data_IF_763564856949
#
_entry.id   IF_763564856949
#
_cell.length_a   1.000
_cell.length_b   1.000
_cell.length_c   1.000
_cell.angle_alpha   90.00
_cell.angle_beta   90.00
_cell.angle_gamma   90.00
#
_symmetry.space_group_name_H-M   'P 1'
#
loop_
_entity.id
_entity.type
_entity.pdbx_description
1 polymer ?
#
# COMPACT_ATOMS: atom_id res chain seq x y z
N UNK A 1 -8.37 3.47 18.37
CA UNK A 1 -7.71 4.25 17.81
C UNK A 1 -6.62 4.84 18.05
N UNK A 2 -5.68 5.13 16.73
CA UNK A 2 -4.80 5.68 16.69
C UNK A 2 -4.22 6.64 16.26
N UNK A 3 -4.04 7.59 17.03
CA UNK A 3 -3.53 9.14 16.37
C UNK A 3 -2.19 9.08 15.62
N UNK A 4 -2.00 9.65 14.64
CA UNK A 4 -0.60 9.87 14.19
C UNK A 4 0.41 11.00 14.94
N UNK A 5 -0.51 12.04 15.65
CA UNK A 5 0.16 13.19 16.16
C UNK A 5 -0.54 13.23 17.18
N UNK A 6 0.02 13.95 18.83
CA UNK A 6 -0.61 14.04 19.65
C UNK A 6 0.32 15.57 20.27
N UNK A 7 -0.24 16.23 20.67
CA UNK A 7 0.18 17.53 21.53
C UNK A 7 -0.86 17.92 22.60
N UNK A 8 0.01 19.09 23.49
CA UNK A 8 -0.75 19.44 24.51
C UNK A 8 -0.84 21.09 24.47
N UNK A 9 -1.90 21.45 24.92
CA UNK A 9 -2.28 22.80 25.38
C UNK A 9 -2.00 22.98 26.50
N UNK A 10 -1.19 23.86 27.07
CA UNK A 10 -1.63 24.65 28.15
C UNK A 10 -1.96 26.11 28.17
N UNK A 11 -2.50 26.55 29.53
CA UNK A 11 -2.42 28.55 29.71
C UNK A 11 -2.86 28.12 31.22
N UNK A 12 -2.57 29.32 31.62
CA UNK A 12 -2.49 29.87 32.88
C UNK A 12 -3.77 30.54 32.95
N UNK A 13 -4.99 29.86 32.18
CA UNK A 13 -6.28 30.52 32.67
C UNK A 13 -7.68 30.11 31.81
N UNK A 14 -8.63 29.70 32.29
CA UNK A 14 -9.45 28.98 31.23
C UNK A 14 -9.39 29.52 29.69
N UNK A 15 -9.91 30.62 30.05
CA UNK A 15 -10.34 31.89 28.78
C UNK A 15 -8.88 31.66 27.74
N UNK A 16 -8.01 31.72 27.92
CA UNK A 16 -6.45 31.55 27.33
C UNK A 16 -6.58 30.16 26.60
N UNK A 17 -6.89 29.01 27.35
CA UNK A 17 -7.01 27.59 26.79
C UNK A 17 -7.95 27.54 25.86
N UNK A 18 -9.42 27.72 26.21
CA UNK A 18 -10.31 28.21 25.35
C UNK A 18 -9.70 28.44 23.74
N UNK A 19 -9.07 29.97 23.84
CA UNK A 19 -8.32 30.00 22.67
C UNK A 19 -7.63 29.82 21.84
N UNK A 20 -6.52 29.03 22.63
CA UNK A 20 -5.63 27.87 22.24
C UNK A 20 -6.13 26.99 21.54
N UNK A 21 -7.11 26.21 21.96
CA UNK A 21 -7.72 25.12 21.47
C UNK A 21 -8.81 25.44 20.39
N UNK A 22 -8.96 27.12 20.29
CA UNK A 22 -10.02 27.05 18.99
C UNK A 22 -9.20 27.42 17.78
N UNK A 23 -7.89 27.50 17.97
CA UNK A 23 -6.44 27.88 16.79
C UNK A 23 -6.27 26.34 16.75
N UNK A 24 -5.71 25.54 17.54
CA UNK A 24 -5.52 23.87 17.20
C UNK A 24 -6.72 23.54 16.73
N UNK A 25 -7.93 23.70 16.43
CA UNK A 25 -9.01 23.08 15.93
C UNK A 25 -8.84 23.62 14.57
N UNK A 26 -8.64 24.68 14.11
CA UNK A 26 -8.33 25.49 12.65
C UNK A 26 -7.15 24.79 12.12
N UNK A 27 -6.23 24.31 12.83
CA UNK A 27 -4.95 23.82 12.20
C UNK A 27 -5.28 22.03 11.84
N UNK A 28 -6.87 21.75 12.16
CA UNK A 28 -6.89 20.10 12.53
C UNK A 28 -6.34 19.31 13.62
N UNK A 29 -6.32 19.69 14.68
CA UNK A 29 -6.27 19.12 15.75
C UNK A 29 -7.47 19.04 16.10
N UNK A 30 -8.35 18.02 17.24
CA UNK A 30 -8.83 17.92 17.87
C UNK A 30 -8.88 17.51 19.46
N UNK A 31 -9.43 17.87 20.48
CA UNK A 31 -9.34 17.60 21.51
C UNK A 31 -9.43 16.45 21.97
N UNK A 32 -8.45 15.56 22.99
CA UNK A 32 -8.27 14.13 23.56
C UNK A 32 -8.65 13.99 24.85
N UNK A 33 -9.82 13.46 24.90
CA UNK A 33 -10.38 13.56 26.35
C UNK A 33 -10.70 14.28 27.25
N UNK A 34 -10.83 14.59 28.55
CA UNK A 34 -11.17 16.00 29.43
C UNK A 34 -10.00 16.55 29.65
N UNK A 35 -9.95 18.08 29.66
CA UNK A 35 -8.96 18.85 30.54
C UNK A 35 -8.86 18.74 31.34
N UNK A 36 -7.51 19.14 32.37
CA UNK A 36 -6.86 18.66 33.44
C UNK A 36 -6.70 20.26 33.90
N UNK A 37 -6.58 19.85 35.18
CA UNK A 37 -6.27 21.09 35.71
C UNK A 37 -4.74 20.77 36.52
N UNK A 38 -3.51 21.43 36.27
CA UNK A 38 -2.64 20.80 37.39
C UNK A 38 -2.24 22.07 38.25
N UNK A 39 -2.05 21.78 40.00
CA UNK A 39 -1.78 22.82 40.68
C UNK A 39 -0.02 22.48 41.13
N UNK A 40 0.70 21.69 40.06
CA UNK A 40 1.84 21.30 40.43
C UNK A 40 2.95 22.34 40.32
N UNK A 41 2.87 23.64 40.35
CA UNK A 41 3.88 25.05 40.17
C UNK A 41 3.04 26.00 41.10
N UNK A 42 3.91 26.34 40.75
CA UNK A 42 3.46 28.50 41.06
C UNK A 42 2.34 29.48 40.12
N UNK A 43 1.25 28.32 40.41
CA UNK A 43 -0.08 28.23 39.57
C UNK A 43 -0.65 27.46 39.13
N UNK A 44 -2.52 27.42 39.18
CA UNK A 44 -3.02 26.68 38.38
C UNK A 44 -2.98 26.88 37.01
N UNK A 45 -2.65 25.80 36.40
CA UNK A 45 -2.58 25.39 34.73
C UNK A 45 -3.41 24.46 34.62
N UNK A 46 -3.91 25.06 33.75
CA UNK A 46 -5.11 24.33 32.51
C UNK A 46 -4.56 23.60 31.40
N UNK A 47 -4.57 22.42 30.87
CA UNK A 47 -3.51 21.43 30.16
C UNK A 47 -5.51 20.91 28.98
N UNK A 48 -5.11 20.59 28.34
CA UNK A 48 -5.83 19.91 27.65
C UNK A 48 -5.17 19.12 25.78
N UNK A 49 -4.77 18.04 26.37
CA UNK A 49 -4.93 17.33 25.26
C UNK A 49 -5.00 17.23 23.89
N UNK A 50 -4.28 17.00 22.71
CA UNK A 50 -4.88 17.26 21.72
C UNK A 50 -4.52 16.66 20.72
N UNK A 51 -5.18 15.65 19.63
CA UNK A 51 -4.94 14.82 18.55
C UNK A 51 -4.88 15.31 17.13
N UNK A 52 -4.17 14.86 16.22
CA UNK A 52 -4.66 14.41 14.71
C UNK A 52 -4.38 13.39 13.99
N UNK A 53 -5.38 13.30 12.95
CA UNK A 53 -5.12 12.38 11.91
C UNK A 53 -4.41 12.95 10.47
N UNK A 54 -4.45 14.19 10.19
CA UNK A 54 -3.84 14.85 9.09
C UNK A 54 -2.57 15.33 9.64
N UNK A 55 -1.93 15.47 7.94
CA UNK A 55 -0.33 15.85 8.16
C UNK A 55 -0.61 17.59 8.46
N UNK A 56 -0.38 17.90 10.01
CA UNK A 56 -0.39 19.22 10.46
C UNK A 56 0.63 20.11 9.86
N UNK A 57 0.34 21.45 8.77
CA UNK A 57 1.20 22.28 8.53
C UNK A 57 1.56 23.32 9.74
N UNK A 58 2.86 22.65 10.60
CA UNK A 58 2.93 23.78 11.85
C UNK A 58 2.77 25.16 11.32
N UNK A 59 2.84 26.13 12.23
CA UNK A 59 3.29 27.64 11.82
C UNK A 59 4.87 27.46 12.85
N UNK A 60 5.49 28.08 11.93
CA UNK A 60 6.89 27.96 11.96
C UNK A 60 7.16 28.91 13.56
N UNK A 61 7.61 28.63 14.57
CA UNK A 61 8.53 28.68 15.67
C UNK A 61 10.14 29.32 15.30
N UNK A 62 10.35 30.65 15.14
CA UNK A 62 11.67 30.95 14.71
C UNK A 62 12.84 30.18 15.76
N UNK A 63 13.63 29.25 15.36
CA UNK A 63 14.52 29.23 16.57
C UNK A 63 14.88 28.38 17.23
N UNK A 64 14.93 26.86 16.63
CA UNK A 64 15.30 26.05 17.39
C UNK A 64 15.27 24.83 16.22
N UNK A 65 16.31 24.55 14.93
CA UNK A 65 16.61 22.96 14.23
C UNK A 65 17.70 22.48 14.41
N UNK A 66 17.70 21.75 14.42
CA UNK A 66 18.42 20.84 13.98
C UNK A 66 17.64 20.18 12.35
N UNK A 67 18.10 20.65 11.56
CA UNK A 67 17.62 20.52 9.73
C UNK A 67 17.36 19.69 9.80
N UNK A 68 16.21 18.76 10.01
CA UNK A 68 16.13 17.27 9.30
C UNK A 68 14.88 17.63 8.56
N UNK A 69 14.35 18.48 7.94
CA UNK A 69 14.18 18.46 6.51
C UNK A 69 15.14 17.45 5.87
N UNK A 70 14.82 15.92 5.98
CA UNK A 70 15.51 15.16 5.22
C UNK A 70 14.99 15.36 3.84
N UNK A 71 15.69 15.28 2.89
CA UNK A 71 15.24 15.26 1.46
C UNK A 71 14.76 14.32 1.07
N UNK A 72 13.92 14.40 0.60
CA UNK A 72 12.76 13.23 -0.13
C UNK A 72 14.25 11.96 -0.79
N UNK A 73 14.31 11.79 -0.55
CA UNK A 73 15.89 10.71 -0.69
C UNK A 73 15.04 9.28 -0.88
N UNK A 74 15.07 8.73 -2.05
CA UNK A 74 15.11 7.31 -2.52
C UNK A 74 15.16 6.26 -1.44
N UNK A 75 14.13 5.29 -1.27
CA UNK A 75 14.65 4.26 -0.21
C UNK A 75 15.72 3.42 -0.77
N UNK A 76 16.49 3.75 0.47
CA UNK A 76 17.64 2.90 0.21
C UNK A 76 17.19 1.44 -0.07
N UNK A 77 16.41 0.85 0.12
CA UNK A 77 16.31 -0.72 -0.24
C UNK A 77 14.30 -0.62 0.31
N UNK A 78 14.21 -1.97 -0.41
CA UNK A 78 12.04 -1.89 0.29
C UNK A 78 12.03 -3.57 0.74
N UNK A 79 10.81 -3.45 1.37
CA UNK A 79 10.28 -4.58 1.78
C UNK A 79 8.99 -4.58 0.89
N UNK A 80 9.55 -6.03 0.36
CA UNK A 80 8.55 -6.66 -0.54
C UNK A 80 7.56 -7.18 -0.25
N UNK A 81 6.71 -6.58 -0.66
CA UNK A 81 5.14 -7.43 -0.51
C UNK A 81 4.81 -7.61 -2.27
N UNK A 82 3.87 -9.45 -2.01
CA UNK A 82 3.84 -9.64 -2.58
C UNK A 82 1.79 -10.00 -3.20
N UNK A 83 1.15 -9.30 -4.33
CA UNK A 83 -0.24 -9.08 -3.93
C UNK A 83 -0.58 -10.37 -5.19
N UNK A 84 -1.21 -11.75 -4.44
CA UNK A 84 -1.84 -12.37 -5.53
C UNK A 84 -3.30 -12.83 -5.39
N UNK A 85 -3.87 -13.52 -6.21
CA UNK A 85 -5.49 -14.05 -6.00
C UNK A 85 -6.23 -13.51 -7.13
N UNK A 86 -7.60 -13.30 -6.51
CA UNK A 86 -8.36 -12.86 -7.63
C UNK A 86 -9.19 -11.70 -7.51
N UNK A 87 -10.33 -10.95 -7.61
CA UNK A 87 -10.77 -9.97 -8.00
C UNK A 87 -11.24 -9.21 -6.46
N UNK A 88 -11.15 -9.59 -5.39
CA UNK A 88 -10.97 -9.26 -4.31
C UNK A 88 -9.49 -8.92 -3.68
N UNK A 89 -8.49 -9.56 -4.19
CA UNK A 89 -6.95 -9.29 -3.85
C UNK A 89 -6.72 -8.03 -4.62
N UNK A 90 -7.57 -7.53 -5.83
CA UNK A 90 -7.19 -6.22 -6.44
C UNK A 90 -8.39 -5.09 -6.45
N UNK A 91 -8.13 -4.21 -7.67
CA UNK A 91 -8.54 -3.13 -7.57
C UNK A 91 -10.05 -3.25 -8.54
N UNK A 92 -11.10 -3.72 -7.37
CA UNK A 92 -12.54 -4.15 -7.67
C UNK A 92 -13.34 -3.41 -6.73
N UNK A 93 -13.18 -2.51 -6.03
CA UNK A 93 -13.27 -1.19 -5.57
C UNK A 93 -14.36 -0.09 -6.20
N UNK A 94 -15.64 -0.08 -6.57
CA UNK A 94 -16.23 0.56 -7.42
C UNK A 94 -16.17 2.49 -6.84
N UNK A 95 -16.31 2.62 -6.26
CA UNK A 95 -15.69 3.99 -5.15
C UNK A 95 -15.46 5.03 -5.88
N UNK A 96 -15.78 6.39 -5.81
CA UNK A 96 -14.59 7.10 -6.46
C UNK A 96 -13.49 7.00 -5.79
N UNK A 97 -12.56 7.32 -6.65
CA UNK A 97 -11.16 7.19 -6.09
C UNK A 97 -10.59 8.75 -5.55
N UNK A 98 -9.82 8.75 -4.61
CA UNK A 98 -9.74 9.82 -3.65
C UNK A 98 -8.23 10.20 -3.39
N UNK A 99 -7.42 10.16 -4.76
CA UNK A 99 -6.06 10.65 -4.76
C UNK A 99 -5.36 12.28 -4.35
N UNK A 100 -6.54 12.79 -3.43
CA UNK A 100 -5.72 14.26 -3.05
C UNK A 100 -5.88 13.69 -1.72
N UNK A 101 -6.39 12.38 -0.86
CA UNK A 101 -6.30 12.44 0.24
C UNK A 101 -5.99 10.87 0.63
N UNK A 102 -7.07 9.20 0.53
CA UNK A 102 -6.39 8.58 1.28
C UNK A 102 -5.95 7.71 0.29
N UNK A 103 -6.67 7.83 -0.75
CA UNK A 103 -5.43 6.75 -2.66
C UNK A 103 -4.23 7.82 -2.63
N UNK A 104 -3.82 9.18 -2.23
CA UNK A 104 -2.46 10.01 -2.64
C UNK A 104 -1.60 8.86 -2.62
N UNK A 105 -0.80 8.42 -3.69
CA UNK A 105 0.90 8.33 -4.08
C UNK A 105 1.42 8.40 -2.68
N UNK A 106 2.58 7.40 -2.05
CA UNK A 106 3.75 8.03 -1.15
C UNK A 106 4.83 7.71 -1.69
N UNK A 107 5.93 8.59 -1.59
CA UNK A 107 6.99 8.58 -2.18
C UNK A 107 7.95 7.21 -1.85
N UNK A 108 7.63 6.83 -0.83
CA UNK A 108 8.27 5.44 -0.44
C UNK A 108 7.94 4.07 -0.74
N UNK A 109 6.40 3.87 -1.30
CA UNK A 109 5.58 3.47 -1.92
C UNK A 109 5.65 3.03 -3.45
N UNK A 110 6.08 1.93 -3.61
CA UNK A 110 6.42 1.78 -5.36
C UNK A 110 5.68 0.56 -5.52
N UNK A 111 5.54 0.36 -7.03
CA UNK A 111 5.38 -1.05 -7.44
C UNK A 111 5.79 -1.62 -8.36
N UNK A 112 5.68 -2.77 -8.86
CA UNK A 112 6.44 -3.69 -10.47
C UNK A 112 5.26 -3.34 -11.69
N UNK A 113 5.69 -2.19 -12.22
CA UNK A 113 5.08 -1.82 -13.78
C UNK A 113 4.48 -3.03 -14.47
N UNK A 114 3.33 -3.38 -15.15
CA UNK A 114 2.72 -4.25 -16.14
C UNK A 114 2.54 -3.53 -17.44
N UNK A 115 1.72 -2.19 -16.81
CA UNK A 115 0.94 -1.48 -18.34
C UNK A 115 2.31 -0.78 -19.17
N UNK A 116 2.01 -0.38 -20.38
CA UNK A 116 2.91 0.30 -20.95
C UNK A 116 2.98 2.01 -20.41
N UNK A 117 1.88 2.46 -19.52
CA UNK A 117 2.42 3.59 -18.71
C UNK A 117 2.05 3.63 -17.40
N UNK A 118 2.23 4.82 -16.32
CA UNK A 118 2.52 4.05 -14.61
C UNK A 118 1.25 4.57 -14.65
N UNK A 119 0.67 5.68 -15.47
CA UNK A 119 -1.46 5.92 -15.55
C UNK A 119 -1.44 6.00 -16.69
N UNK A 120 -3.01 6.15 -16.52
CA UNK A 120 -3.49 6.08 -17.96
C UNK A 120 -2.94 8.07 -18.67
N UNK A 121 -2.45 7.36 -19.61
CA UNK A 121 -1.86 8.69 -21.05
C UNK A 121 -1.01 9.17 -20.14
N UNK A 122 -0.40 8.79 -18.99
CA UNK A 122 0.92 8.84 -18.14
C UNK A 122 2.15 8.54 -18.60
N UNK A 123 3.39 8.76 -18.01
CA UNK A 123 4.38 8.56 -18.83
C UNK A 123 4.56 6.65 -19.13
N UNK A 124 5.72 6.74 -19.86
CA UNK A 124 5.57 4.93 -20.35
C UNK A 124 6.59 4.89 -19.28
N UNK A 125 6.16 3.27 -19.00
CA UNK A 125 6.80 2.36 -18.51
C UNK A 125 6.61 1.26 -18.91
N UNK A 126 8.49 0.42 -17.98
CA UNK A 126 8.44 -1.41 -18.95
C UNK A 126 8.02 -2.08 -18.09
N UNK A 127 7.87 -3.48 -18.63
CA UNK A 127 7.23 -4.80 -17.28
C UNK A 127 8.38 -4.81 -16.36
N UNK A 128 8.02 -4.76 -15.02
CA UNK A 128 8.66 -4.34 -13.72
C UNK A 128 9.96 -3.55 -13.68
N UNK A 129 9.72 -2.14 -14.46
CA UNK A 129 9.71 -0.88 -13.66
C UNK A 129 9.32 -0.53 -12.44
N UNK A 130 10.45 -0.05 -11.24
CA UNK A 130 9.39 0.55 -10.51
C UNK A 130 9.39 1.88 -10.49
N UNK A 131 7.58 2.00 -10.17
CA UNK A 131 6.71 3.09 -10.29
C UNK A 131 6.14 3.54 -9.38
N UNK A 132 5.64 4.85 -8.97
CA UNK A 132 4.95 5.20 -8.12
C UNK A 132 3.48 3.86 -7.88
N UNK A 133 3.42 3.35 -6.08
CA UNK A 133 1.50 2.74 -6.19
C UNK A 133 1.06 4.10 -6.23
N UNK A 134 -0.43 3.58 -6.42
CA UNK A 134 -1.74 4.66 -6.76
C UNK A 134 -2.44 3.62 -6.02
N UNK A 135 -4.26 3.58 -6.45
CA UNK A 135 -5.15 2.84 -6.35
C UNK A 135 -5.51 2.08 -6.50
N UNK A 136 -5.15 2.32 -7.80
CA UNK A 136 -5.00 0.74 -8.92
C UNK A 136 -3.97 0.58 -10.06
N UNK A 137 -3.22 -0.57 -9.03
CA UNK A 137 -2.10 -1.08 -9.36
C UNK A 137 -1.94 -2.21 -10.29
N UNK A 138 -0.98 -2.20 -10.62
CA UNK A 138 -0.52 -3.35 -12.21
C UNK A 138 -0.51 -4.68 -12.04
N UNK A 139 -2.02 -4.91 -11.65
CA UNK A 139 -2.09 -6.57 -11.37
C UNK A 139 -2.23 -6.91 -12.78
N UNK A 140 -2.48 -8.93 -13.17
CA UNK A 140 -2.92 -9.09 -14.52
C UNK A 140 -3.49 -8.57 -15.15
N UNK A 141 -4.72 -7.97 -14.63
CA UNK A 141 -5.81 -7.39 -15.39
C UNK A 141 -6.02 -5.68 -15.00
N UNK A 142 -5.77 -4.86 -16.43
CA UNK A 142 -5.86 -4.01 -16.37
C UNK A 142 -7.56 -3.17 -15.67
N UNK A 143 -7.76 -3.02 -14.36
CA UNK A 143 -8.99 -1.89 -14.29
C UNK A 143 -8.72 -0.50 -14.15
N UNK A 144 -7.71 -0.39 -14.67
CA UNK A 144 -7.22 1.64 -14.86
C UNK A 144 -8.26 2.32 -15.45
N UNK A 145 -9.27 1.58 -16.59
CA UNK A 145 -9.72 2.21 -17.62
C UNK A 145 -11.24 1.96 -17.31
N UNK A 146 -11.82 1.27 -16.17
CA UNK A 146 -12.95 0.93 -15.60
C UNK A 146 -13.30 2.28 -14.58
N UNK A 147 -13.81 3.53 -14.98
CA UNK A 147 -13.98 4.72 -14.30
C UNK A 147 -14.90 4.62 -13.61
N UNK A 148 -15.20 5.51 -12.60
CA UNK A 148 -17.00 6.11 -11.78
C UNK A 148 -17.55 6.85 -12.10
N UNK A 149 -18.92 6.61 -12.26
CA UNK A 149 -19.18 7.74 -13.60
C UNK A 149 -19.37 9.23 -12.59
N UNK A 150 -18.93 9.75 -12.05
CA UNK A 150 -18.58 11.35 -11.44
C UNK A 150 -16.85 11.10 -11.21
N UNK A 151 -16.21 10.29 -11.84
CA UNK A 151 -14.72 10.15 -12.14
C UNK A 151 -14.22 11.80 -12.33
N UNK A 152 -13.34 12.72 -12.03
CA UNK A 152 -12.58 13.42 -12.94
C UNK A 152 -11.00 13.52 -13.29
N UNK A 153 -11.03 12.73 -14.54
CA UNK A 153 -9.96 11.88 -15.21
C UNK A 153 -8.62 12.74 -14.60
N UNK A 154 -8.69 14.55 -15.01
CA UNK A 154 -7.72 15.16 -15.03
C UNK A 154 -7.21 15.59 -13.47
N UNK A 155 -7.90 14.79 -12.47
CA UNK A 155 -7.20 14.98 -10.91
C UNK A 155 -6.92 13.46 -10.80
N UNK A 156 -6.30 12.54 -11.50
CA UNK A 156 -6.30 11.06 -11.75
C UNK A 156 -7.23 10.12 -11.12
N UNK A 157 -8.53 10.21 -10.81
CA UNK A 157 -9.80 9.82 -10.60
C UNK A 157 -9.78 8.72 -11.65
N UNK A 158 -8.71 7.72 -11.91
CA UNK A 158 -9.18 6.95 -13.15
C UNK A 158 -9.46 5.61 -12.36
N UNK A 159 -9.94 4.88 -12.70
CA UNK A 159 -10.46 3.46 -12.84
C UNK A 159 -10.93 2.81 -11.63
N UNK A 160 -10.55 1.81 -10.68
CA UNK A 160 -11.11 1.37 -9.53
C UNK A 160 -10.12 0.85 -8.59
N UNK A 161 -10.59 0.92 -7.27
CA UNK A 161 -9.66 1.04 -6.04
C UNK A 161 -9.37 -0.18 -5.33
N UNK A 162 -8.19 -0.77 -4.93
CA UNK A 162 -7.54 -1.84 -4.34
C UNK A 162 -6.66 -1.67 -3.03
N UNK A 163 -7.02 -2.39 -2.28
CA UNK A 163 -6.12 -2.42 -1.00
C UNK A 163 -4.62 -2.31 -0.73
N UNK A 164 -3.81 -3.02 -1.82
CA UNK A 164 -2.75 -3.04 -1.83
C UNK A 164 -2.27 -1.81 -1.25
N UNK A 165 -2.49 -0.14 -2.38
CA UNK A 165 -1.98 1.10 -1.63
C UNK A 165 -1.89 0.88 -0.06
N UNK A 166 -3.35 0.55 0.53
CA UNK A 166 -3.63 1.16 1.58
C UNK A 166 -2.97 -0.35 2.62
N UNK A 167 -2.72 -0.95 2.26
CA UNK A 167 -1.81 -2.08 2.86
C UNK A 167 -0.68 -1.45 3.28
N UNK A 168 0.32 -1.13 2.55
CA UNK A 168 1.65 -0.53 2.44
C UNK A 168 1.60 1.09 3.41
N UNK A 169 0.43 2.02 3.14
CA UNK A 169 0.58 3.11 3.79
C UNK A 169 0.38 2.65 5.31
N UNK A 170 -0.44 1.70 5.90
CA UNK A 170 -0.50 1.27 7.15
C UNK A 170 0.98 0.75 7.67
N UNK A 171 1.69 -0.10 6.92
CA UNK A 171 2.85 -0.89 7.25
C UNK A 171 4.37 -0.05 7.43
N UNK A 172 4.05 1.23 6.65
CA UNK A 172 4.92 2.17 6.03
C UNK A 172 6.04 2.63 7.38
N UNK A 173 5.20 3.09 8.82
CA UNK A 173 5.22 3.40 10.02
C UNK A 173 5.89 2.57 10.56
N UNK A 174 6.13 1.67 9.97
CA UNK A 174 6.85 0.43 10.72
C UNK A 174 7.72 -0.02 10.48
N UNK A 175 8.43 0.29 9.25
CA UNK A 175 9.70 0.06 8.92
C UNK A 175 10.64 1.46 8.84
N UNK A 176 11.99 0.86 9.02
CA UNK A 176 13.18 1.76 9.06
C UNK A 176 12.68 3.32 7.88
N UNK A 177 13.24 4.59 8.30
CA UNK A 177 13.14 5.40 7.70
C UNK A 177 13.97 5.59 6.23
N UNK A 178 14.53 4.81 6.15
CA UNK A 178 15.41 4.38 4.70
C UNK A 178 15.37 3.29 3.75
N UNK A 179 13.81 2.62 4.45
CA UNK A 179 13.56 1.81 3.46
C UNK A 179 12.20 2.32 3.18
N UNK A 180 11.92 1.38 2.06
CA UNK A 180 10.43 1.91 1.42
C UNK A 180 9.70 0.29 1.07
N UNK A 181 8.58 0.65 0.47
CA UNK A 181 7.73 -0.74 0.22
C UNK A 181 7.59 -0.64 -1.13
N UNK A 182 7.71 -2.52 -1.92
CA UNK A 182 7.70 -2.50 -2.98
C UNK A 182 6.75 -3.58 -3.11
N UNK A 183 5.48 -2.86 -3.95
CA UNK A 183 4.57 -3.97 -4.31
C UNK A 183 4.98 -4.23 -5.35
N UNK A 184 4.37 -6.17 -5.32
CA UNK A 184 4.41 -6.84 -6.27
C UNK A 184 3.00 -7.01 -6.87
N UNK A 185 1.84 -6.31 -7.51
CA UNK A 185 0.67 -7.22 -8.05
C UNK A 185 0.95 -8.15 -9.01
N UNK A 186 0.03 -9.17 -8.88
CA UNK A 186 -0.31 -10.26 -9.76
C UNK A 186 -1.49 -10.45 -9.64
N UNK A 187 -2.80 -10.35 -9.10
CA UNK A 187 -3.81 -10.74 -8.93
C UNK A 187 -4.56 -10.70 -10.54
N UNK A 188 -5.50 -11.64 -10.62
CA UNK A 188 -6.19 -11.61 -11.89
C UNK A 188 -8.05 -11.56 -11.42
N UNK A 189 -8.57 -11.03 -11.44
CA UNK A 189 -9.85 -11.20 -11.66
C UNK A 189 -10.87 -12.51 -12.28
N UNK A 190 -12.07 -13.21 -11.55
CA UNK A 190 -12.03 -14.51 -11.91
C UNK A 190 -11.36 -15.32 -12.33
N UNK A 191 -9.89 -15.62 -11.81
CA UNK A 191 -8.95 -16.76 -11.77
C UNK A 191 -9.30 -17.78 -10.62
N UNK A 192 -9.18 -18.92 -11.17
CA UNK A 192 -9.37 -20.11 -9.81
C UNK A 192 -7.99 -21.14 -10.14
N UNK A 193 -8.08 -21.72 -8.93
CA UNK A 193 -7.34 -23.29 -9.25
C UNK A 193 -8.11 -24.64 -10.27
N UNK A 194 -9.49 -24.57 -10.06
CA UNK A 194 -10.18 -25.90 -10.69
C UNK A 194 -10.77 -25.28 -11.83
N UNK A 195 -11.02 -24.19 -12.46
CA UNK A 195 -11.82 -23.83 -13.73
C UNK A 195 -10.63 -22.50 -14.33
N UNK A 196 -10.90 -22.13 -15.56
CA UNK A 196 -10.38 -20.81 -16.26
C UNK A 196 -9.12 -21.48 -17.42
N UNK A 197 -8.64 -20.52 -18.04
CA UNK A 197 -7.75 -20.73 -18.94
C UNK A 197 -6.12 -20.62 -18.42
N UNK A 198 -5.34 -21.78 -18.99
CA UNK A 198 -3.74 -21.54 -18.56
C UNK A 198 -3.57 -20.21 -18.78
N UNK A 199 -4.02 -19.70 -19.82
CA UNK A 199 -3.32 -18.12 -20.96
C UNK A 199 -1.79 -18.63 -21.67
N UNK A 200 -0.87 -17.77 -21.60
CA UNK A 200 0.74 -17.84 -22.16
C UNK A 200 1.42 -16.99 -21.12
N UNK A 201 2.71 -17.07 -20.94
CA UNK A 201 3.83 -16.39 -19.68
C UNK A 201 4.55 -15.87 -20.80
N UNK A 202 5.21 -14.96 -20.89
CA UNK A 202 6.57 -14.32 -21.27
C UNK A 202 7.67 -13.70 -20.35
N UNK A 203 8.89 -14.02 -20.04
CA UNK A 203 9.99 -12.93 -19.66
C UNK A 203 9.77 -11.30 -19.58
N UNK A 204 9.07 -10.97 -20.91
CA UNK A 204 8.48 -9.71 -21.24
C UNK A 204 7.80 -8.71 -20.58
N UNK A 205 6.86 -9.60 -20.44
CA UNK A 205 5.40 -9.00 -20.17
C UNK A 205 4.79 -9.68 -18.84
N UNK A 206 4.79 -10.58 -18.64
CA UNK A 206 4.47 -11.86 -17.54
C UNK A 206 3.41 -12.76 -17.94
N UNK A 207 2.50 -12.89 -17.01
CA UNK A 207 0.95 -13.70 -17.72
C UNK A 207 0.27 -13.09 -18.28
N UNK A 208 -0.47 -13.45 -19.36
CA UNK A 208 -1.54 -12.72 -20.61
C UNK A 208 -2.70 -12.40 -20.20
N UNK A 209 -3.35 -11.44 -20.05
CA UNK A 209 -4.53 -11.18 -19.81
C UNK A 209 -5.82 -12.18 -19.43
N UNK A 210 -5.39 -13.22 -20.34
CA UNK A 210 -6.50 -14.44 -20.71
C UNK A 210 -5.92 -15.73 -19.58
N UNK A 211 -5.01 -15.20 -18.76
CA UNK A 211 -4.34 -16.40 -17.72
C UNK A 211 -5.43 -16.60 -16.58
N UNK A 212 -6.22 -17.39 -16.75
CA UNK A 212 -7.31 -17.50 -15.85
C UNK A 212 -7.28 -18.80 -14.63
N UNK A 213 -6.05 -19.52 -14.62
CA UNK A 213 -5.89 -20.44 -13.88
C UNK A 213 -4.47 -20.69 -13.11
N UNK A 214 -4.99 -20.80 -11.41
CA UNK A 214 -3.76 -21.05 -10.95
C UNK A 214 -3.37 -22.23 -10.93
N UNK A 215 -2.04 -22.34 -10.13
CA UNK A 215 -1.75 -23.74 -10.28
C UNK A 215 -0.02 -24.13 -10.04
N UNK A 216 0.42 -24.95 -9.99
CA UNK A 216 1.92 -24.72 -10.02
C UNK A 216 2.73 -25.37 -11.93
N UNK A 217 3.62 -24.01 -12.26
CA UNK A 217 3.90 -24.16 -13.73
C UNK A 217 2.81 -23.08 -14.24
N UNK A 218 1.88 -23.05 -13.76
CA UNK A 218 1.06 -22.47 -14.76
C UNK A 218 1.49 -20.96 -14.90
N UNK A 219 0.74 -19.55 -16.16
CA UNK A 219 1.24 -18.42 -16.25
C UNK A 219 1.13 -17.80 -15.06
N UNK A 220 -0.14 -17.54 -14.06
CA UNK A 220 -0.16 -16.57 -13.25
C UNK A 220 0.98 -17.02 -12.14
N UNK A 221 1.27 -18.79 -11.57
CA UNK A 221 2.30 -18.42 -10.86
C UNK A 221 3.47 -18.32 -11.53
N UNK A 222 4.03 -18.38 -12.74
CA UNK A 222 5.19 -17.73 -13.14
C UNK A 222 5.29 -17.01 -13.32
N UNK A 223 4.37 -15.77 -13.43
CA UNK A 223 4.67 -14.22 -13.26
C UNK A 223 4.71 -14.11 -11.66
N UNK A 224 3.83 -14.57 -10.40
CA UNK A 224 3.84 -14.26 -9.64
C UNK A 224 5.23 -14.51 -8.53
N UNK A 225 5.90 -15.59 -9.29
CA UNK A 225 7.52 -16.10 -8.48
C UNK A 225 8.11 -15.29 -8.96
N UNK A 226 8.28 -15.16 -10.51
CA UNK A 226 9.25 -14.28 -11.71
C UNK A 226 9.08 -12.26 -10.95
N UNK A 227 7.83 -11.96 -10.58
CA UNK A 227 7.70 -10.71 -10.42
C UNK A 227 8.58 -10.57 -8.98
N UNK A 228 7.76 -11.65 -7.95
CA UNK A 228 8.85 -11.60 -6.96
C UNK A 228 10.31 -11.79 -6.65
N UNK A 229 10.69 -12.36 -7.58
CA UNK A 229 12.52 -12.69 -7.51
C UNK A 229 12.91 -11.16 -8.11
N UNK A 230 11.96 -11.08 -8.99
CA UNK A 230 12.18 -9.28 -9.72
C UNK A 230 12.68 -8.12 -8.96
N UNK A 231 11.54 -7.98 -8.20
CA UNK A 231 11.81 -7.58 -7.08
C UNK A 231 12.68 -7.23 -6.13
N UNK A 232 13.07 -8.85 -5.68
CA UNK A 232 14.15 -9.33 -4.74
C UNK A 232 15.73 -9.01 -5.50
N UNK A 233 15.72 -8.96 -6.95
CA UNK A 233 17.05 -8.85 -7.31
C UNK A 233 17.53 -7.79 -7.66
N UNK A 234 16.19 -6.55 -7.54
CA UNK A 234 17.02 -5.32 -8.20
C UNK A 234 17.56 -4.63 -6.86
N UNK A 235 17.57 -4.82 -5.29
CA UNK A 235 18.57 -4.50 -4.45
C UNK A 235 18.57 -6.13 -3.78
N UNK A 236 19.92 -6.34 -3.59
CA UNK A 236 19.77 -7.55 -1.93
C UNK A 236 19.97 -7.33 -0.85
N UNK A 237 19.48 -6.02 -0.85
CA UNK A 237 19.37 -5.36 0.76
C UNK A 237 17.52 -5.68 0.98
N UNK A 238 16.62 -5.60 -0.06
CA UNK A 238 15.53 -5.88 -0.40
C UNK A 238 15.14 -7.08 0.45
N UNK A 239 13.81 -7.17 0.87
CA UNK A 239 13.27 -8.46 1.73
C UNK A 239 11.77 -8.94 1.56
N UNK A 240 11.45 -9.71 1.47
CA UNK A 240 10.11 -10.44 1.36
C UNK A 240 9.52 -10.25 2.10
N UNK A 241 8.36 -9.34 2.22
CA UNK A 241 7.57 -9.15 3.30
C UNK A 241 6.44 -10.26 3.95
N UNK A 242 5.86 -9.97 2.77
CA UNK A 242 4.70 -11.23 3.03
C UNK A 242 4.62 -11.89 1.53
N UNK A 243 3.10 -12.10 1.31
CA UNK A 243 2.34 -12.63 0.48
C UNK A 243 1.14 -12.14 0.74
N UNK A 244 -0.14 -11.35 0.21
CA UNK A 244 -0.73 -11.19 0.72
C UNK A 244 -1.84 -11.63 -0.32
N UNK A 245 -3.06 -12.78 -0.03
CA UNK A 245 -3.46 -13.21 -1.12
C UNK A 245 -5.05 -13.90 -0.94
N UNK A 246 -5.69 -13.36 -1.73
CA UNK A 246 -7.17 -13.24 -1.88
C UNK A 246 -7.41 -14.02 -3.05
N UNK A 247 -8.20 -15.12 -2.50
CA UNK A 247 -8.51 -16.05 -3.84
C UNK A 247 -9.68 -17.08 -3.37
N UNK A 248 -10.44 -17.65 -4.07
CA UNK A 248 -11.42 -18.78 -4.00
C UNK A 248 -12.48 -19.08 -4.70
N UNK A 249 -13.10 -18.15 -4.78
CA UNK A 249 -15.01 -17.61 -5.04
C UNK A 249 -15.10 -18.23 -6.64
N UNK A 250 -14.40 -18.29 -7.43
CA UNK A 250 -14.22 -18.96 -8.67
C UNK A 250 -14.53 -20.82 -8.15
N UNK A 251 -13.31 -21.14 -7.52
CA UNK A 251 -13.40 -22.51 -7.17
C UNK A 251 -14.83 -23.13 -6.30
N UNK A 252 -15.51 -22.30 -6.25
CA UNK A 252 -17.14 -22.81 -5.76
C UNK A 252 -17.52 -23.37 -7.03
N UNK A 253 -17.40 -22.54 -8.59
CA UNK A 253 -17.90 -22.95 -9.45
C UNK A 253 -16.85 -24.32 -10.24
N UNK A 254 -16.14 -24.81 -9.82
CA UNK A 254 -15.49 -25.91 -10.67
C UNK A 254 -15.35 -27.28 -9.63
N UNK A 255 -14.17 -27.34 -9.10
CA UNK A 255 -13.96 -28.69 -8.20
C UNK A 255 -13.56 -28.18 -6.24
N UNK A 256 -14.27 -27.63 -6.05
CA UNK A 256 -13.85 -27.03 -5.17
C UNK A 256 -13.20 -27.38 -3.95
N UNK A 257 -13.26 -29.34 -3.68
CA UNK A 257 -12.85 -30.00 -2.88
C UNK A 257 -11.32 -30.24 -3.29
N UNK A 258 -10.63 -29.99 -4.28
CA UNK A 258 -9.23 -29.60 -4.82
C UNK A 258 -8.34 -28.61 -4.63
N UNK A 259 -9.55 -27.53 -3.95
CA UNK A 259 -8.70 -25.85 -4.25
C UNK A 259 -7.80 -26.26 -2.88
N UNK A 260 -7.65 -26.85 -1.72
CA UNK A 260 -6.86 -26.82 -0.62
C UNK A 260 -5.77 -27.40 -1.15
N UNK A 261 -5.84 -28.10 -1.80
CA UNK A 261 -4.42 -29.13 -2.52
C UNK A 261 -4.17 -28.36 -3.21
N UNK A 262 -4.86 -28.14 -4.36
CA UNK A 262 -3.88 -27.01 -5.10
C UNK A 262 -3.45 -25.56 -4.45
N UNK A 263 -3.53 -25.14 -3.53
CA UNK A 263 -3.38 -24.34 -2.73
C UNK A 263 -1.98 -24.56 -2.74
N UNK A 264 -1.62 -25.25 -1.27
CA UNK A 264 -0.86 -26.30 -0.73
C UNK A 264 0.55 -26.56 -1.73
N UNK A 265 0.13 -27.14 -2.72
CA UNK A 265 1.20 -27.18 -3.79
C UNK A 265 1.90 -26.03 -4.58
N UNK A 266 1.03 -24.84 -4.18
CA UNK A 266 1.40 -23.75 -5.45
C UNK A 266 2.46 -23.13 -3.85
N UNK A 267 2.24 -23.10 -2.91
CA UNK A 267 3.06 -22.55 -1.44
C UNK A 267 3.96 -22.80 -1.40
N UNK A 268 3.92 -24.72 -1.38
CA UNK A 268 5.19 -25.20 -1.33
C UNK A 268 6.12 -24.97 -2.56
N UNK A 269 5.68 -25.21 -3.61
CA UNK A 269 6.11 -24.55 -4.40
C UNK A 269 7.11 -23.31 -4.84
N UNK A 270 6.21 -22.20 -4.06
CA UNK A 270 6.86 -20.98 -4.15
C UNK A 270 7.56 -21.07 -3.63
N UNK A 271 8.07 -20.95 -2.18
CA UNK A 271 8.63 -21.38 -1.37
C UNK A 271 10.05 -22.37 -1.74
N UNK A 272 9.75 -23.22 -2.69
CA UNK A 272 11.19 -24.44 -2.98
C UNK A 272 11.99 -23.14 -4.23
N UNK A 273 10.84 -22.69 -4.79
CA UNK A 273 11.59 -21.45 -5.82
C UNK A 273 12.41 -20.57 -5.11
N UNK A 274 11.94 -20.26 -4.31
CA UNK A 274 12.82 -18.90 -3.40
C UNK A 274 13.70 -19.47 -2.58
N UNK A 275 14.47 -20.61 -2.62
CA UNK A 275 15.26 -20.99 -1.88
C UNK A 275 17.13 -20.16 -2.43
N UNK A 276 16.52 -19.81 -4.23
CA UNK A 276 17.84 -19.25 -4.35
C UNK A 276 17.80 -17.80 -3.76
N UNK A 277 17.32 -17.28 -3.10
CA UNK A 277 17.01 -16.04 -2.16
C UNK A 277 16.79 -15.81 -0.73
N UNK A 278 17.00 -16.82 -0.29
CA UNK A 278 16.89 -17.64 1.15
C UNK A 278 17.78 -16.12 2.11
N UNK A 279 18.39 -15.72 1.90
CA UNK A 279 19.40 -14.21 2.36
C UNK A 279 17.96 -12.92 2.67
N UNK A 280 16.90 -13.14 1.56
CA UNK A 280 15.71 -11.75 1.48
C UNK A 280 14.80 -12.23 1.85
N UNK A 281 14.76 -13.78 2.18
CA UNK A 281 13.28 -14.20 2.58
C UNK A 281 13.43 -14.81 4.65
N UNK A 282 13.83 -13.42 5.10
CA UNK A 282 14.09 -13.95 6.79
C UNK A 282 12.83 -13.82 7.09
N UNK A 283 11.72 -14.78 7.82
CA UNK A 283 11.23 -14.87 8.63
C UNK A 283 9.91 -15.93 8.64
N UNK A 284 9.99 -16.88 7.23
CA UNK A 284 9.25 -18.73 7.17
C UNK A 284 10.23 -19.55 6.75
#
# INVERSE_FOLDING_TARGET
MAFKHYDVVRAASPSDLAKRITQKLKEGWQPYGSALISTAGYGAEFIQPVVSEGSISSPEEPGNRPTTSAPSVAPEYYYVIALAGQSNGMSYGEGLPLPDTFDSPDPRIKQLARRSTVTPGGAVCKYNDIIPADHCLHDVQDMSRLNHPKADLSKGQYGTVGQGLHIAKKLLPFIPANAGILLVPCCRGGSAFTTGADGTYSDASGASENSTRWGVDKPLYKDLIGRTKAALKKNPKNVLFAVVWMQGEFDFGGTPVNHAAQFGALVDKFRADLADMAGQCVGG
#
